data_IF_157523451968
#
_entry.id   IF_157523451968
#
_cell.length_a   1.000
_cell.length_b   1.000
_cell.length_c   1.000
_cell.angle_alpha   90.00
_cell.angle_beta   90.00
_cell.angle_gamma   90.00
#
_symmetry.space_group_name_H-M   'P 1'
#
loop_
_entity.id
_entity.type
_entity.pdbx_description
1 polymer ?
#
# COMPACT_ATOMS: atom_id res chain seq x y z
N UNK A 1 -2.40 16.37 14.49
CA UNK A 1 -1.70 14.51 15.04
C UNK A 1 -0.56 14.99 13.80
N UNK A 2 0.41 14.20 14.28
CA UNK A 2 1.43 14.29 12.83
C UNK A 2 1.34 13.59 11.70
N UNK A 3 1.46 13.75 10.30
CA UNK A 3 1.39 12.32 9.83
C UNK A 3 2.44 12.03 9.16
N UNK A 4 2.49 10.48 8.55
CA UNK A 4 3.28 10.08 7.84
C UNK A 4 3.67 11.02 6.23
N UNK A 5 4.91 10.97 6.10
CA UNK A 5 5.09 11.49 4.45
C UNK A 5 5.39 10.50 3.61
N UNK A 6 5.31 9.08 4.02
CA UNK A 6 5.46 8.22 3.00
C UNK A 6 4.21 7.10 2.85
N UNK A 7 3.41 6.76 4.25
CA UNK A 7 2.16 6.16 4.35
C UNK A 7 0.79 6.69 4.03
N UNK A 8 -0.15 5.95 3.35
CA UNK A 8 -1.20 6.43 2.98
C UNK A 8 -2.66 5.10 3.00
N UNK A 9 -3.39 5.85 3.76
CA UNK A 9 -4.56 5.19 3.31
C UNK A 9 -5.49 5.04 2.52
N UNK A 10 -5.83 4.11 1.52
CA UNK A 10 -6.51 4.24 0.46
C UNK A 10 -7.85 2.79 0.36
N UNK A 11 -8.48 3.33 -0.20
CA UNK A 11 -10.00 2.29 -0.34
C UNK A 11 -9.19 1.49 -1.51
N UNK A 12 -9.73 0.10 -0.63
CA UNK A 12 -10.02 -0.89 -2.44
C UNK A 12 -10.95 -2.07 -2.05
N UNK A 13 -11.35 -2.16 -3.28
CA UNK A 13 -12.52 -3.12 -3.60
C UNK A 13 -12.14 -4.88 -2.68
N UNK A 14 -12.69 -5.67 -2.37
CA UNK A 14 -12.77 -6.80 -1.93
C UNK A 14 -12.01 -7.83 -2.80
N UNK A 15 -12.71 -7.85 -4.22
CA UNK A 15 -12.52 -8.59 -5.55
C UNK A 15 -11.01 -8.42 -5.76
N UNK A 16 -10.59 -7.02 -5.69
CA UNK A 16 -8.99 -6.60 -6.25
C UNK A 16 -8.10 -6.49 -4.94
N UNK A 17 -8.41 -6.54 -3.76
CA UNK A 17 -7.97 -6.89 -2.53
C UNK A 17 -7.41 -8.15 -2.90
N UNK A 18 -8.55 -9.20 -2.68
CA UNK A 18 -8.56 -10.56 -2.85
C UNK A 18 -7.06 -10.91 -3.65
N UNK A 19 -7.72 -10.37 -5.64
CA UNK A 19 -6.74 -10.43 -6.27
C UNK A 19 -4.80 -10.60 -6.15
N UNK A 20 -4.81 -9.51 -5.04
CA UNK A 20 -3.51 -9.09 -4.86
C UNK A 20 -2.61 -9.63 -3.73
N UNK A 21 -4.02 -10.08 -3.10
CA UNK A 21 -3.63 -11.21 -1.52
C UNK A 21 -3.23 -12.52 -2.32
N UNK A 22 -3.64 -13.14 -3.30
CA UNK A 22 -3.51 -13.71 -4.10
C UNK A 22 -2.25 -14.22 -4.95
N UNK A 23 -1.95 -12.80 -5.47
CA UNK A 23 -0.68 -12.45 -6.23
C UNK A 23 -1.46 -12.89 -7.63
N UNK A 24 -2.74 -12.76 -8.11
CA UNK A 24 -2.86 -12.79 -9.08
C UNK A 24 -3.01 -11.43 -10.29
N UNK A 25 -3.02 -10.10 -8.91
CA UNK A 25 -3.40 -8.28 -9.53
C UNK A 25 -1.60 -8.54 -8.94
N UNK A 26 -1.04 -8.03 -9.99
CA UNK A 26 0.69 -7.31 -9.16
C UNK A 26 0.68 -5.88 -9.19
N UNK A 27 -0.19 -5.31 -9.83
CA UNK A 27 -0.38 -3.95 -9.49
C UNK A 27 -1.77 -3.00 -9.10
N UNK A 28 -1.05 -1.77 -8.30
CA UNK A 28 -2.33 -1.17 -7.71
C UNK A 28 -2.51 0.01 -9.37
N UNK A 29 -3.88 0.07 -10.06
CA UNK A 29 -3.98 1.12 -11.05
C UNK A 29 -4.88 2.60 -10.62
N UNK A 30 -4.07 3.57 -10.56
CA UNK A 30 -5.00 4.83 -10.64
C UNK A 30 -4.90 5.53 -11.73
N UNK A 31 -6.27 6.67 -12.00
CA UNK A 31 -6.21 7.89 -13.02
C UNK A 31 -5.55 9.08 -12.83
N UNK A 32 -4.91 9.25 -11.05
CA UNK A 32 -3.87 10.06 -10.93
C UNK A 32 -2.26 9.53 -9.74
N UNK A 33 -1.22 10.30 -10.35
CA UNK A 33 0.08 10.09 -10.06
C UNK A 33 -0.37 10.66 -8.00
N UNK A 34 0.22 9.29 -7.68
CA UNK A 34 0.96 9.46 -6.17
C UNK A 34 1.72 10.18 -5.90
N UNK A 35 2.39 11.30 -4.98
CA UNK A 35 3.55 11.89 -4.47
C UNK A 35 4.59 10.57 -4.49
N UNK A 36 5.87 10.44 -5.38
CA UNK A 36 6.50 10.18 -4.65
C UNK A 36 7.45 9.77 -3.89
N UNK A 37 6.84 10.58 -2.68
CA UNK A 37 7.37 9.95 -0.95
C UNK A 37 7.01 8.69 -0.43
N UNK A 38 5.36 8.76 -1.67
CA UNK A 38 4.35 7.46 -0.94
C UNK A 38 5.48 6.52 -1.29
N UNK A 39 5.66 4.98 -0.10
CA UNK A 39 6.26 3.90 -0.44
C UNK A 39 5.10 2.85 0.29
N UNK A 40 4.06 3.12 0.53
CA UNK A 40 3.56 2.22 1.23
C UNK A 40 1.67 2.58 1.37
N UNK A 41 1.15 1.70 0.51
CA UNK A 41 -0.48 2.10 1.26
C UNK A 41 -1.12 1.30 2.23
N UNK A 42 -1.78 1.68 2.73
CA UNK A 42 -2.34 0.55 4.08
C UNK A 42 -3.60 0.40 3.89
N UNK A 43 -4.46 -0.50 2.75
CA UNK A 43 -5.42 -0.83 2.41
C UNK A 43 -6.77 -1.32 3.15
N UNK A 44 -7.64 0.08 3.23
CA UNK A 44 -9.01 -0.13 3.47
C UNK A 44 -9.85 -0.99 2.51
N UNK A 45 -10.11 -1.88 3.23
CA UNK A 45 -10.79 -2.98 2.11
C UNK A 45 -12.76 -2.59 2.46
N UNK A 46 -13.46 -1.80 1.66
CA UNK A 46 -14.89 -1.49 1.41
C UNK A 46 -15.74 -2.73 1.76
N UNK A 47 -17.18 -2.16 1.55
CA UNK A 47 -17.80 -2.93 2.01
C UNK A 47 -17.88 -4.24 1.51
N UNK A 48 -18.33 -5.88 1.54
CA UNK A 48 -18.73 -6.07 3.06
C UNK A 48 -17.62 -5.81 4.84
N UNK A 49 -16.55 -5.67 4.18
CA UNK A 49 -15.24 -6.25 5.14
C UNK A 49 -15.01 -5.28 5.56
N UNK A 50 -15.34 -3.75 5.46
CA UNK A 50 -15.30 -2.67 5.90
C UNK A 50 -14.15 -2.05 7.28
N UNK A 51 -13.00 -2.51 6.87
CA UNK A 51 -11.64 -2.72 7.79
C UNK A 51 -10.43 -2.42 7.15
N UNK A 52 -9.23 -1.79 7.89
CA UNK A 52 -7.98 -2.09 7.33
C UNK A 52 -7.54 -3.19 7.69
N UNK A 53 -6.80 -3.62 6.81
CA UNK A 53 -6.45 -5.34 6.98
C UNK A 53 -5.03 -5.78 6.11
N UNK A 54 -4.92 -4.85 5.02
CA UNK A 54 -3.29 -5.21 4.13
C UNK A 54 -2.28 -3.58 4.17
N UNK A 55 -1.07 -3.97 4.08
CA UNK A 55 -0.35 -2.86 3.85
C UNK A 55 0.18 -3.68 2.61
N UNK A 56 0.47 -2.55 1.95
CA UNK A 56 1.31 -3.09 0.22
C UNK A 56 2.74 -2.14 0.45
N UNK A 57 3.70 -2.39 0.43
CA UNK A 57 4.64 -1.43 0.20
C UNK A 57 5.14 -1.89 -1.78
N UNK A 58 4.60 -0.32 -2.33
CA UNK A 58 4.80 0.18 -4.09
C UNK A 58 6.14 0.42 -4.48
N UNK A 59 6.30 0.22 -5.79
CA UNK A 59 7.05 0.34 -6.76
C UNK A 59 6.89 2.53 -6.60
N UNK A 60 7.69 3.18 -7.49
CA UNK A 60 7.58 4.31 -8.10
C UNK A 60 6.48 3.87 -9.28
N UNK A 61 5.89 5.44 -9.68
CA UNK A 61 4.90 4.94 -10.49
C UNK A 61 5.56 5.02 -12.07
N UNK A 62 4.70 3.49 -12.99
CA UNK A 62 4.43 3.22 -14.32
C UNK A 62 3.98 3.84 -15.02
N UNK A 63 4.19 3.81 -16.34
CA UNK A 63 2.84 4.56 -17.13
C UNK A 63 2.44 3.06 -18.58
N UNK A 64 1.54 3.32 -19.12
CA UNK A 64 1.40 2.47 -20.12
C UNK A 64 2.08 2.03 -20.94
N UNK A 65 2.78 0.81 -21.41
CA UNK A 65 3.66 0.09 -21.51
C UNK A 65 5.46 -0.01 -20.93
N UNK A 66 5.30 0.04 -19.76
CA UNK A 66 6.34 0.16 -18.69
C UNK A 66 5.78 -1.66 -17.77
N UNK A 67 4.44 -1.39 -17.70
CA UNK A 67 4.17 -3.21 -16.85
C UNK A 67 4.22 -4.00 -17.59
N UNK A 68 5.01 -5.28 -17.28
CA UNK A 68 5.09 -6.52 -18.36
C UNK A 68 3.38 -7.21 -18.23
N UNK A 69 3.07 -7.51 -19.40
CA UNK A 69 2.09 -8.04 -19.82
C UNK A 69 2.00 -9.22 -19.35
N UNK A 70 2.52 -10.13 -19.19
CA UNK A 70 2.00 -11.55 -18.69
C UNK A 70 2.07 -11.39 -16.97
N UNK A 71 2.43 -10.43 -16.75
CA UNK A 71 2.48 -9.95 -14.91
C UNK A 71 1.41 -10.39 -14.20
N UNK A 72 0.68 -10.14 -14.04
CA UNK A 72 -0.58 -10.31 -13.30
C UNK A 72 -2.14 -9.28 -14.24
N UNK A 73 -3.26 -9.71 -13.61
CA UNK A 73 -4.61 -9.19 -13.84
C UNK A 73 -4.25 -7.78 -14.09
N UNK A 74 -4.39 -7.44 -15.56
CA UNK A 74 -4.97 -5.92 -16.09
C UNK A 74 -3.86 -5.15 -16.49
N UNK A 75 -2.53 -5.76 -16.50
CA UNK A 75 -1.28 -5.29 -16.86
C UNK A 75 -1.80 -4.96 -18.62
N UNK A 76 -2.08 -6.30 -19.40
CA UNK A 76 -2.38 -5.64 -20.85
C UNK A 76 -3.25 -4.88 -21.14
N UNK A 77 -4.54 -4.72 -20.50
CA UNK A 77 -5.66 -3.72 -21.03
C UNK A 77 -4.43 -2.44 -20.02
N UNK A 78 -3.91 -2.10 -19.16
CA UNK A 78 -3.42 -1.06 -18.97
C UNK A 78 -2.23 -0.51 -19.74
N UNK A 79 -1.88 -1.18 -20.56
CA UNK A 79 -0.24 -1.39 -21.39
C UNK A 79 -1.11 -0.60 -22.72
N UNK A 80 -2.25 -1.12 -23.09
CA UNK A 80 -3.36 -0.83 -24.45
C UNK A 80 -3.89 0.18 -24.21
N UNK A 81 -3.97 1.02 -23.14
CA UNK A 81 -4.63 2.44 -22.75
C UNK A 81 -6.42 1.88 -22.73
N UNK A 82 -6.91 0.63 -22.47
CA UNK A 82 -7.72 0.12 -22.58
C UNK A 82 -8.94 0.35 -21.50
N UNK A 83 -7.81 1.55 -20.11
CA UNK A 83 -8.35 1.54 -18.83
C UNK A 83 -8.45 3.13 -18.42
N UNK A 84 -9.13 3.53 -17.58
CA UNK A 84 -9.45 5.00 -17.61
C UNK A 84 -7.72 5.79 -16.53
N UNK A 85 -7.08 4.57 -15.73
CA UNK A 85 -5.68 4.48 -15.39
C UNK A 85 -4.71 4.95 -15.99
N UNK A 86 -3.98 5.97 -15.45
CA UNK A 86 -2.71 6.22 -16.25
C UNK A 86 -1.15 5.99 -15.29
N UNK A 87 -1.38 5.77 -13.89
CA UNK A 87 -0.28 5.12 -13.59
C UNK A 87 -0.78 3.85 -13.06
N UNK A 88 0.39 3.06 -12.90
CA UNK A 88 0.51 1.74 -12.10
C UNK A 88 1.53 1.56 -11.02
N UNK A 89 1.31 1.24 -10.57
CA UNK A 89 2.31 0.52 -8.67
C UNK A 89 2.37 -1.08 -8.52
N UNK A 90 3.35 -1.32 -8.84
CA UNK A 90 3.65 -2.65 -8.38
C UNK A 90 3.71 -2.61 -7.28
N UNK A 91 3.11 -3.74 -6.53
CA UNK A 91 3.02 -3.92 -5.21
C UNK A 91 4.44 -4.90 -4.88
N UNK A 92 5.42 -4.39 -4.54
CA UNK A 92 6.54 -5.23 -4.17
C UNK A 92 6.20 -6.33 -2.77
N UNK A 93 5.88 -5.89 -1.92
CA UNK A 93 5.52 -6.19 -0.78
C UNK A 93 4.27 -6.41 -0.32
N UNK A 94 3.56 -7.48 0.34
CA UNK A 94 2.12 -6.96 0.88
C UNK A 94 2.13 -8.02 2.08
N UNK A 95 2.34 -7.31 3.32
CA UNK A 95 1.49 -7.57 4.70
C UNK A 95 0.02 -7.64 5.76
N UNK A 96 -0.56 -8.56 6.05
CA UNK A 96 -1.69 -8.66 6.34
C UNK A 96 -1.72 -8.16 8.39
N UNK A 97 -2.67 -7.44 8.58
CA UNK A 97 -2.72 -7.17 9.62
C UNK A 97 -2.90 -7.95 10.86
N UNK A 98 -1.92 -8.13 11.74
CA UNK A 98 -2.69 -9.63 12.59
C UNK A 98 -4.00 -8.98 13.23
N UNK A 99 -4.16 -7.98 13.51
CA UNK A 99 -5.38 -7.41 14.22
C UNK A 99 -5.77 -6.28 13.04
N UNK A 100 -6.69 -6.54 12.27
CA UNK A 100 -7.11 -5.86 11.15
C UNK A 100 -8.24 -4.50 12.08
N UNK A 101 -8.36 -3.67 11.46
CA UNK A 101 -8.93 -2.47 12.31
C UNK A 101 -10.52 -1.70 11.38
N UNK A 102 -11.56 -2.16 12.01
CA UNK A 102 -12.61 -1.81 11.45
C UNK A 102 -12.93 -0.35 11.45
N UNK A 103 -13.55 0.25 10.57
CA UNK A 103 -13.89 1.52 10.11
C UNK A 103 -14.37 2.06 11.51
N UNK A 104 -15.33 1.37 12.15
CA UNK A 104 -15.83 1.92 13.26
C UNK A 104 -14.50 2.70 14.61
N UNK A 105 -13.90 1.42 14.62
CA UNK A 105 -12.96 1.69 15.46
C UNK A 105 -11.63 2.91 15.10
N UNK A 106 -11.39 2.52 13.65
CA UNK A 106 -10.23 3.45 12.82
C UNK A 106 -11.34 5.06 12.90
N UNK A 107 -12.51 5.36 13.59
CA UNK A 107 -12.98 6.45 13.60
C UNK A 107 -13.16 6.70 15.03
N UNK A 108 -13.24 6.18 15.96
CA UNK A 108 -13.08 6.09 17.13
C UNK A 108 -11.59 6.46 17.92
N UNK A 109 -11.10 5.60 17.36
CA UNK A 109 -9.20 6.27 17.96
C UNK A 109 -8.52 7.23 16.74
N UNK A 110 -9.75 8.08 15.68
CA UNK A 110 -9.26 9.40 15.04
C UNK A 110 -8.32 8.96 14.03
N UNK A 111 -8.01 7.16 13.65
CA UNK A 111 -7.26 7.01 12.33
C UNK A 111 -7.72 7.66 10.89
N UNK A 112 -8.98 7.46 10.67
CA UNK A 112 -9.81 8.25 9.55
C UNK A 112 -10.66 9.11 9.81
N UNK A 113 -11.02 9.70 9.05
CA UNK A 113 -12.69 10.54 9.05
C UNK A 113 -13.37 9.84 8.66
N UNK A 114 -13.51 8.85 7.89
CA UNK A 114 -14.42 8.02 7.25
C UNK A 114 -13.76 6.82 6.34
N UNK A 115 -14.27 6.51 5.27
CA UNK A 115 -13.34 5.63 4.17
C UNK A 115 -13.01 6.97 3.11
N UNK A 116 -10.97 6.15 3.14
CA UNK A 116 -10.87 7.17 1.84
C UNK A 116 -11.54 7.33 0.57
N UNK A 117 -11.51 8.63 -0.25
CA UNK A 117 -12.26 8.61 -1.40
C UNK A 117 -11.02 8.54 -2.33
N UNK A 118 -9.92 9.23 -2.06
CA UNK A 118 -9.23 8.73 -3.29
C UNK A 118 -7.50 8.44 -1.81
N UNK A 119 -6.94 8.77 -1.34
CA UNK A 119 -6.01 8.27 -0.32
C UNK A 119 -6.44 9.64 1.00
N UNK A 120 -5.90 9.24 1.62
CA UNK A 120 -5.56 9.90 3.09
C UNK A 120 -4.00 9.91 3.94
N UNK A 121 -3.52 10.30 4.24
CA UNK A 121 -2.22 10.49 5.01
C UNK A 121 -2.29 9.77 6.43
N UNK A 122 -1.25 8.65 6.75
CA UNK A 122 -1.82 8.37 8.08
C UNK A 122 -0.99 8.93 9.06
N UNK A 123 -1.75 8.44 10.23
CA UNK A 123 -0.98 9.23 11.23
C UNK A 123 0.18 8.61 11.89
N UNK A 124 1.44 9.12 13.01
CA UNK A 124 2.26 8.67 13.20
C UNK A 124 1.69 7.74 14.16
N UNK A 125 1.00 8.05 14.94
CA UNK A 125 0.59 7.56 16.41
C UNK A 125 -0.34 6.03 15.48
N UNK A 126 -0.92 6.16 14.26
CA UNK A 126 -1.24 4.81 13.98
C UNK A 126 -0.08 3.86 13.64
N UNK A 127 1.15 4.70 12.86
CA UNK A 127 2.35 3.62 12.34
C UNK A 127 2.81 3.38 13.96
N UNK A 128 2.83 4.17 14.56
CA UNK A 128 3.63 3.59 16.34
C UNK A 128 2.60 2.31 16.54
N UNK A 129 1.66 2.17 16.47
CA UNK A 129 0.75 1.07 16.89
C UNK A 129 0.78 -0.59 15.95
N UNK A 130 0.77 -0.06 15.01
CA UNK A 130 0.52 -1.21 13.95
C UNK A 130 2.14 -1.28 12.79
N UNK A 131 3.00 -1.38 14.18
CA UNK A 131 4.59 -1.99 13.48
C UNK A 131 4.56 -3.10 12.08
N UNK A 132 4.94 -2.47 11.23
CA UNK A 132 4.93 -3.43 9.93
C UNK A 132 5.99 -4.63 9.66
N UNK A 133 7.14 -4.52 10.63
CA UNK A 133 7.62 -6.01 11.35
C UNK A 133 7.22 -6.60 12.27
N UNK A 134 6.40 -6.07 12.50
CA UNK A 134 5.09 -7.00 13.48
C UNK A 134 3.85 -7.94 12.72
N UNK A 135 3.49 -7.48 11.79
CA UNK A 135 2.86 -7.59 10.37
C UNK A 135 3.06 -8.89 10.37
N UNK A 136 1.91 -9.98 9.16
CA UNK A 136 2.36 -11.46 8.41
C UNK A 136 2.54 -10.83 7.09
N UNK A 137 4.24 -11.20 6.82
CA UNK A 137 3.89 -10.72 5.44
C UNK A 137 3.61 -12.01 4.93
N UNK A 138 2.96 -11.79 3.71
CA UNK A 138 2.52 -12.89 2.59
C UNK A 138 3.38 -13.05 1.60
N UNK A 139 4.09 -11.65 0.84
CA UNK A 139 5.12 -11.87 0.07
C UNK A 139 5.89 -10.97 -0.09
N UNK A 140 7.06 -11.23 -0.50
CA UNK A 140 7.84 -9.98 -0.88
C UNK A 140 8.66 -9.99 -2.00
N UNK A 141 8.65 -9.63 -3.58
CA UNK A 141 9.06 -9.27 -4.63
C UNK A 141 10.73 -8.50 -4.59
N UNK A 142 11.68 -9.10 -4.56
CA UNK A 142 12.85 -8.55 -5.05
C UNK A 142 13.07 -7.88 -6.32
N UNK A 143 12.94 -6.77 -6.26
CA UNK A 143 13.21 -5.64 -7.17
C UNK A 143 14.84 -6.50 -7.94
N UNK A 144 15.06 -6.51 -9.31
CA UNK A 144 16.56 -6.29 -10.18
C UNK A 144 17.39 -7.07 -8.94
N UNK A 145 17.06 -8.44 -8.33
CA UNK A 145 18.04 -9.15 -7.49
C UNK A 145 18.69 -8.50 -5.99
N UNK A 146 18.17 -6.93 -6.09
CA UNK A 146 18.16 -6.59 -5.12
C UNK A 146 17.36 -6.70 -3.80
N UNK A 147 17.76 -7.65 -2.80
CA UNK A 147 17.44 -7.75 -1.50
C UNK A 147 17.13 -6.21 -0.81
N UNK A 148 15.96 -5.76 -0.54
CA UNK A 148 15.98 -4.93 0.28
C UNK A 148 16.37 -5.27 1.60
N UNK A 149 17.92 -5.37 1.69
CA UNK A 149 18.21 -5.08 2.97
C UNK A 149 17.43 -3.70 4.24
N UNK A 150 17.26 -4.58 5.50
CA UNK A 150 16.92 -3.62 6.41
C UNK A 150 17.79 -2.03 6.87
N UNK A 151 18.22 -1.30 5.89
CA UNK A 151 18.74 0.24 5.94
C UNK A 151 17.40 1.18 6.26
N UNK A 152 16.55 0.77 7.42
CA UNK A 152 16.15 2.11 8.43
C UNK A 152 16.60 1.76 9.52
N UNK A 153 17.05 1.27 9.97
CA UNK A 153 17.57 0.76 11.61
C UNK A 153 19.22 1.59 11.53
N UNK A 154 19.70 2.54 10.72
CA UNK A 154 20.59 3.44 10.79
C UNK A 154 20.14 4.78 11.25
N UNK A 155 19.26 5.63 10.69
CA UNK A 155 18.55 6.32 10.65
C UNK A 155 18.27 7.06 11.89
N UNK A 156 17.84 5.94 12.91
CA UNK A 156 16.93 5.94 14.61
C UNK A 156 18.30 6.26 15.53
N UNK A 157 19.51 5.71 14.93
CA UNK A 157 20.51 5.41 15.86
C UNK A 157 21.46 6.45 15.56
N UNK A 158 21.71 7.63 14.49
CA UNK A 158 21.65 8.89 14.80
C UNK A 158 21.14 10.31 15.57
N UNK A 159 20.07 10.09 15.88
CA UNK A 159 18.96 11.43 16.43
C UNK A 159 19.11 10.80 17.96
N UNK A 160 19.51 9.87 18.24
CA UNK A 160 19.45 9.90 19.71
C UNK A 160 20.74 9.68 20.32
N UNK A 161 21.74 10.02 19.38
CA UNK A 161 23.55 10.50 19.69
C UNK A 161 23.66 12.11 20.11
N UNK A 162 22.72 13.06 19.53
CA UNK A 162 22.87 14.34 19.97
C UNK A 162 22.33 15.16 21.30
#
# INVERSE_FOLDING_TARGET
MAKSTSDIFMSIKPEHMQNIASGSKNHEYRSYLLPSSIKRIWFYTTNPIKRIEYVARISPSKIPGEVPDDGGIGNAEFNAELKESKYGYEILALWRLKMPVSLEKALVEGFLKGAPQKYCWVSLNFLGRFLLDEQDMLFSRTVDGMQFREQERQYDKLDSAS
#
